data_IF_711603115911
#
_entry.id   IF_711603115911
#
_cell.length_a   1.000
_cell.length_b   1.000
_cell.length_c   1.000
_cell.angle_alpha   90.00
_cell.angle_beta   90.00
_cell.angle_gamma   90.00
#
_symmetry.space_group_name_H-M   'P 1'
#
loop_
_entity.id
_entity.type
_entity.pdbx_description
1 polymer ?
#
# COMPACT_ATOMS: atom_id res chain seq x y z
N UNK A 1 2.13 14.54 14.78
CA UNK A 1 0.97 12.92 14.98
C UNK A 1 1.25 11.89 14.16
N UNK A 2 0.72 10.95 14.58
CA UNK A 2 1.17 9.71 13.96
C UNK A 2 0.00 9.29 13.35
N UNK A 3 -0.24 8.58 12.19
CA UNK A 3 -0.99 7.86 11.98
C UNK A 3 -0.85 6.66 11.81
N UNK A 4 -2.00 5.68 11.55
CA UNK A 4 -1.84 4.16 11.77
C UNK A 4 -1.90 3.94 10.17
N UNK A 5 -1.19 3.33 9.57
CA UNK A 5 -1.27 2.47 8.06
C UNK A 5 -0.75 1.15 8.06
N UNK A 6 -1.72 0.10 7.34
CA UNK A 6 -1.22 -1.19 7.23
C UNK A 6 -0.37 -1.47 5.61
N UNK A 7 0.24 -2.47 6.60
CA UNK A 7 1.59 -2.77 5.92
C UNK A 7 1.17 -4.13 5.09
N UNK A 8 0.71 -4.72 3.85
CA UNK A 8 0.32 -6.06 3.26
C UNK A 8 2.06 -6.44 2.32
N UNK A 9 2.11 -7.25 2.87
CA UNK A 9 3.54 -8.10 2.25
C UNK A 9 3.53 -9.22 1.93
N UNK A 10 3.21 -9.05 0.43
CA UNK A 10 2.66 -10.60 -0.43
C UNK A 10 3.63 -11.72 -0.24
N UNK A 11 4.74 -11.36 -0.04
CA UNK A 11 5.73 -12.94 -0.04
C UNK A 11 5.23 -13.79 1.14
N UNK A 12 5.16 -13.25 2.38
CA UNK A 12 4.86 -13.67 3.70
C UNK A 12 3.35 -13.53 3.52
N UNK A 13 2.90 -13.07 3.14
CA UNK A 13 1.55 -13.15 3.42
C UNK A 13 0.42 -12.10 4.69
N UNK A 14 1.68 -11.76 5.34
CA UNK A 14 1.26 -11.00 6.83
C UNK A 14 0.86 -9.71 6.46
N UNK A 15 -0.27 -9.05 7.33
CA UNK A 15 -0.64 -7.86 7.34
C UNK A 15 -0.31 -7.37 8.93
N UNK A 16 0.57 -6.27 8.77
CA UNK A 16 0.76 -5.79 9.79
C UNK A 16 0.63 -4.17 10.05
N UNK A 17 0.01 -3.65 11.49
CA UNK A 17 0.21 -2.09 11.71
C UNK A 17 1.59 -1.50 11.24
N UNK A 18 1.80 -0.51 11.04
CA UNK A 18 2.79 0.43 11.26
C UNK A 18 2.36 2.31 11.40
N UNK A 19 3.52 3.21 11.63
CA UNK A 19 3.13 4.09 12.11
C UNK A 19 3.64 4.87 11.08
N UNK A 20 3.14 6.01 10.03
CA UNK A 20 3.26 6.85 9.27
C UNK A 20 2.95 8.20 9.92
N UNK A 21 4.58 8.95 10.04
CA UNK A 21 4.32 10.51 10.53
C UNK A 21 3.30 11.42 9.55
N UNK A 22 2.27 11.96 10.30
CA UNK A 22 1.79 12.86 9.82
C UNK A 22 2.11 14.08 9.11
N UNK A 23 1.54 13.65 7.79
CA UNK A 23 2.04 15.10 6.87
C UNK A 23 1.88 15.16 5.59
N UNK A 24 2.18 15.86 4.54
CA UNK A 24 1.89 15.66 3.15
C UNK A 24 3.18 14.97 2.52
N UNK A 25 3.80 14.20 3.19
CA UNK A 25 4.76 13.33 2.49
C UNK A 25 4.28 11.78 2.24
N UNK A 26 4.70 11.52 1.27
CA UNK A 26 4.70 10.30 0.35
C UNK A 26 6.23 9.35 0.32
N UNK A 27 7.17 10.32 1.42
CA UNK A 27 8.04 9.30 1.19
C UNK A 27 8.26 8.31 1.54
N UNK A 28 7.55 8.78 3.28
CA UNK A 28 7.83 7.56 4.26
C UNK A 28 6.08 5.88 3.73
N UNK A 29 5.82 6.10 2.71
CA UNK A 29 5.68 4.55 2.09
C UNK A 29 6.12 4.66 0.62
N UNK A 30 6.74 5.26 -0.16
CA UNK A 30 7.91 4.91 -1.15
C UNK A 30 8.81 4.10 -0.32
N UNK A 31 9.25 4.53 1.11
CA UNK A 31 10.11 3.97 1.47
C UNK A 31 9.75 1.87 2.23
N UNK A 32 8.66 2.45 2.84
CA UNK A 32 7.69 1.17 2.94
C UNK A 32 7.82 0.04 1.78
N UNK A 33 6.96 0.61 0.57
CA UNK A 33 6.72 -0.34 -0.10
C UNK A 33 8.47 -0.94 -0.84
N UNK A 34 8.93 -0.03 -1.29
CA UNK A 34 10.24 -0.29 -1.65
C UNK A 34 10.54 0.58 -2.57
N UNK A 35 9.26 0.71 -3.76
CA UNK A 35 9.21 1.63 -5.52
C UNK A 35 9.86 2.94 -5.74
N UNK A 36 9.85 2.97 -6.82
CA UNK A 36 10.43 4.89 -7.24
C UNK A 36 8.87 5.57 -7.34
N UNK A 37 7.94 4.93 -8.15
CA UNK A 37 6.60 5.29 -8.43
C UNK A 37 4.98 4.32 -7.71
N UNK A 38 4.52 5.77 -7.47
CA UNK A 38 3.32 5.18 -6.36
C UNK A 38 2.31 4.64 -7.31
N UNK A 39 1.03 3.97 -7.41
CA UNK A 39 -0.08 4.21 -7.41
C UNK A 39 -0.97 4.05 -6.36
N UNK A 40 -1.51 4.98 -6.69
CA UNK A 40 -2.76 4.93 -5.66
C UNK A 40 -4.33 4.76 -6.24
N UNK A 41 -4.88 3.80 -5.42
CA UNK A 41 -5.88 2.39 -5.78
C UNK A 41 -7.02 3.15 -4.80
N UNK A 42 -7.92 3.78 -4.70
CA UNK A 42 -9.56 3.90 -4.14
C UNK A 42 -9.67 2.31 -3.45
N UNK A 43 -9.72 2.62 -2.20
CA UNK A 43 -9.60 1.07 -1.16
C UNK A 43 -11.46 1.05 -0.99
N UNK A 44 -12.16 2.61 -0.43
CA UNK A 44 -13.22 2.86 -0.21
C UNK A 44 -13.21 3.93 -0.33
N UNK A 45 -14.38 4.84 0.14
CA UNK A 45 -14.56 5.79 0.66
C UNK A 45 -13.77 7.00 1.45
N UNK A 46 -12.82 6.13 2.68
CA UNK A 46 -12.13 6.56 3.84
C UNK A 46 -10.61 6.39 3.73
N UNK A 47 -10.33 5.20 2.93
CA UNK A 47 -9.09 4.17 2.78
C UNK A 47 -8.45 4.56 1.07
N UNK A 48 -7.22 4.99 1.30
CA UNK A 48 -6.04 4.66 -0.15
C UNK A 48 -5.38 3.64 0.38
N UNK A 49 -5.37 3.12 -1.18
CA UNK A 49 -4.45 1.52 -1.10
C UNK A 49 -3.47 2.30 -1.56
N UNK A 50 -2.24 2.21 -1.51
CA UNK A 50 -0.44 2.47 -2.63
C UNK A 50 -0.08 1.44 -3.00
N UNK A 51 0.39 1.12 -4.09
CA UNK A 51 0.74 0.09 -4.35
C UNK A 51 2.23 0.46 -5.72
N UNK A 52 3.18 -0.48 -5.76
CA UNK A 52 4.29 -0.53 -7.29
C UNK A 52 3.86 -0.25 -8.35
N UNK A 53 3.48 1.37 -9.08
CA UNK A 53 2.77 1.39 -10.37
C UNK A 53 3.90 0.43 -11.22
N UNK A 54 5.16 0.31 -11.38
CA UNK A 54 6.00 -0.47 -11.83
C UNK A 54 6.38 -1.54 -11.61
N UNK A 55 6.01 -2.36 -10.55
CA UNK A 55 6.13 -3.57 -10.10
C UNK A 55 5.42 -4.37 -10.68
N UNK A 56 4.68 -4.70 -11.33
CA UNK A 56 4.57 -5.59 -12.18
C UNK A 56 5.62 -6.08 -13.30
N UNK A 57 5.76 -7.27 -13.21
CA UNK A 57 7.06 -7.91 -14.39
C UNK A 57 6.82 -9.38 -14.48
N UNK A 58 7.41 -10.19 -15.42
CA UNK A 58 7.25 -11.30 -15.16
C UNK A 58 8.30 -11.85 -14.32
N UNK A 59 8.04 -13.15 -14.04
CA UNK A 59 8.68 -13.50 -13.17
C UNK A 59 8.12 -13.38 -11.70
N UNK A 60 7.45 -12.89 -11.12
CA UNK A 60 7.15 -12.59 -9.96
C UNK A 60 6.24 -13.80 -9.34
N UNK A 61 6.60 -14.27 -7.53
CA UNK A 61 6.07 -15.06 -7.63
C UNK A 61 4.94 -15.08 -6.45
N UNK A 62 4.68 -13.71 -6.07
CA UNK A 62 3.76 -13.46 -5.28
C UNK A 62 3.02 -12.25 -5.52
N UNK A 63 1.85 -11.92 -5.66
CA UNK A 63 1.29 -10.84 -5.85
C UNK A 63 0.09 -10.90 -5.01
N UNK A 64 -1.02 -9.64 -4.60
CA UNK A 64 -2.15 -8.98 -4.79
C UNK A 64 -3.18 -9.14 -5.45
N UNK A 65 -4.73 -10.16 -5.39
CA UNK A 65 -5.46 -9.73 -6.30
C UNK A 65 -6.44 -8.66 -5.38
N UNK A 66 -6.42 -7.90 -6.17
CA UNK A 66 -7.97 -7.16 -5.26
C UNK A 66 -9.17 -6.89 -6.41
N UNK A 67 -10.32 -7.31 -5.13
CA UNK A 67 -11.68 -7.57 -6.31
C UNK A 67 -12.15 -6.33 -6.79
N UNK A 68 -12.32 -6.14 -7.96
CA UNK A 68 -12.91 -5.23 -8.91
C UNK A 68 -11.47 -4.48 -9.71
N UNK A 69 -10.42 -4.76 -9.29
CA UNK A 69 -9.12 -4.18 -9.93
C UNK A 69 -8.79 -4.89 -11.24
N UNK A 70 -8.36 -4.10 -12.36
CA UNK A 70 -8.36 -4.99 -13.64
C UNK A 70 -6.86 -5.31 -13.34
N UNK A 71 -5.95 -5.58 -12.87
CA UNK A 71 -4.91 -6.41 -12.69
C UNK A 71 -4.60 -6.44 -11.27
N UNK A 72 -3.40 -7.78 -11.47
CA UNK A 72 -2.94 -8.25 -10.06
C UNK A 72 -2.09 -6.67 -9.47
N UNK A 73 -2.20 -6.46 -8.12
CA UNK A 73 -0.90 -5.76 -7.22
C UNK A 73 0.64 -6.31 -6.79
N UNK A 74 1.40 -5.56 -7.67
CA UNK A 74 2.80 -6.36 -7.29
C UNK A 74 3.34 -5.78 -5.92
N UNK A 75 4.39 -6.03 -5.52
CA UNK A 75 5.50 -5.88 -4.04
C UNK A 75 4.45 -5.69 -2.79
N UNK A 76 4.59 -4.95 -2.08
CA UNK A 76 3.80 -4.60 -0.86
C UNK A 76 3.27 -3.39 -1.08
N UNK A 77 1.78 -3.43 0.02
CA UNK A 77 0.78 -2.43 -0.27
C UNK A 77 0.74 -1.86 1.18
N UNK A 78 0.39 -0.53 0.58
CA UNK A 78 0.06 0.26 2.75
C UNK A 78 -1.10 0.88 2.55
N UNK A 79 -2.22 0.42 2.91
CA UNK A 79 -3.59 1.09 3.34
C UNK A 79 -3.39 1.80 4.31
N UNK A 80 -4.33 3.09 3.91
CA UNK A 80 -3.94 4.47 4.84
C UNK A 80 -5.37 4.79 4.64
N UNK A 81 -5.74 5.39 6.05
CA UNK A 81 -6.91 6.09 6.48
C UNK A 81 -6.72 7.27 6.29
N UNK A 82 -7.99 7.93 5.61
CA UNK A 82 -7.85 9.73 5.03
C UNK A 82 -8.22 10.87 6.15
N UNK A 83 -8.62 10.39 7.48
CA UNK A 83 -9.45 10.67 8.32
C UNK A 83 -8.16 10.98 9.62
N UNK A 84 -6.86 10.21 9.45
CA UNK A 84 -6.15 9.91 10.76
C UNK A 84 -6.82 9.61 11.81
N UNK A 85 -8.01 8.35 11.51
CA UNK A 85 -8.80 7.41 12.65
C UNK A 85 -7.72 6.26 12.33
N UNK A 86 -8.09 5.43 13.55
CA UNK A 86 -7.57 3.83 13.25
C UNK A 86 -8.49 3.21 12.33
N UNK A 87 -7.74 2.96 11.44
CA UNK A 87 -8.25 1.96 9.91
C UNK A 87 -8.50 0.73 10.68
#
# INVERSE_FOLDING_TARGET
MKQTAYLLDPETTIFRAVELPAGISFKPIYDLIGCRLIEVVRFDERHSLFADEEGLHDGLTAFTIFEGYPQPLAGKLVLVGGDGSEP
#
